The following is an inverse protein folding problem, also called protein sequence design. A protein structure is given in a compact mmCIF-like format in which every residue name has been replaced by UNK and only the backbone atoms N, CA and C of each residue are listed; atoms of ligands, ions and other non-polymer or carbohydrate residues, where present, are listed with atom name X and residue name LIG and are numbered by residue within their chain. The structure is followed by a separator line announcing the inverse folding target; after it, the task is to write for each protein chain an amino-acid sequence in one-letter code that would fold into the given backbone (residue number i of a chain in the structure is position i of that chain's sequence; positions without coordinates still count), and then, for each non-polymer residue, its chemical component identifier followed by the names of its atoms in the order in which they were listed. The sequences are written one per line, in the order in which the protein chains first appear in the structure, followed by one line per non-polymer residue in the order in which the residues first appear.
data_IF_155033725815
#
_entry.id   IF_155033725815
#
_cell.length_a   1.000
_cell.length_b   1.000
_cell.length_c   1.000
_cell.angle_alpha   90.00
_cell.angle_beta   90.00
_cell.angle_gamma   90.00
#
_symmetry.space_group_name_H-M   'P 1'
#
loop_
_entity.id
_entity.type
_entity.pdbx_description
1 polymer ?
#
# COMPACT_ATOMS: atom_id res chain seq x y z
N UNK A 1 -20.29 -11.66 -4.17
CA UNK A 1 -20.56 -10.63 -3.73
C UNK A 1 -20.09 -9.74 -4.58
N UNK A 2 -20.78 -8.57 -4.61
CA UNK A 2 -20.25 -7.44 -6.33
C UNK A 2 -19.32 -6.81 -5.84
N UNK A 3 -18.31 -6.45 -6.75
CA UNK A 3 -16.67 -5.76 -6.23
C UNK A 3 -17.27 -4.51 -6.10
N UNK A 4 -18.31 -4.18 -6.33
CA UNK A 4 -18.93 -2.70 -6.19
C UNK A 4 -18.87 -2.12 -4.56
N UNK A 5 -19.03 -3.54 -3.75
CA UNK A 5 -18.88 -2.95 -2.39
C UNK A 5 -17.78 -2.94 -2.05
N UNK A 6 -16.74 -3.03 -2.61
CA UNK A 6 -15.56 -3.27 -1.75
C UNK A 6 -14.40 -2.10 -2.25
N UNK A 7 -14.35 -1.20 -1.88
CA UNK A 7 -13.43 0.10 -2.35
C UNK A 7 -12.18 -0.34 -2.41
N UNK A 8 -11.21 -1.37 -1.90
CA UNK A 8 -9.87 -1.70 -1.57
C UNK A 8 -10.00 -2.31 -3.47
N UNK A 9 -10.76 -2.88 -3.82
CA UNK A 9 -10.84 -3.28 -5.57
C UNK A 9 -10.19 -2.86 -6.39
N UNK A 10 -9.97 -1.24 -6.72
CA UNK A 10 -9.10 -0.40 -7.15
C UNK A 10 -7.57 -0.80 -6.98
N UNK A 11 -7.09 -1.44 -5.93
CA UNK A 11 -5.74 -1.93 -5.91
C UNK A 11 -5.14 -2.74 -7.35
N UNK A 12 -6.34 -3.69 -7.34
CA UNK A 12 -5.85 -4.52 -8.80
C UNK A 12 -5.50 -3.82 -9.93
N UNK A 13 -6.14 -2.59 -10.03
CA UNK A 13 -5.73 -1.82 -11.35
C UNK A 13 -4.24 -1.97 -12.07
N UNK A 14 -3.24 -1.94 -10.47
CA UNK A 14 -1.86 -1.44 -10.78
C UNK A 14 -1.10 -3.06 -11.03
N UNK A 15 -1.38 -3.49 -10.73
CA UNK A 15 -0.87 -5.00 -11.33
C UNK A 15 -1.56 -5.50 -12.44
N UNK A 16 -2.26 -5.69 -12.48
CA UNK A 16 -3.32 -5.92 -14.44
C UNK A 16 -2.67 -4.76 -15.09
N UNK A 17 -2.71 -3.49 -15.14
CA UNK A 17 -2.04 -2.94 -16.24
C UNK A 17 -0.75 -3.21 -16.56
N UNK A 18 0.16 -3.62 -15.38
CA UNK A 18 1.79 -3.72 -15.66
C UNK A 18 1.83 -5.42 -15.99
N UNK A 19 0.94 -5.71 -16.08
CA UNK A 19 1.01 -7.37 -16.08
C UNK A 19 0.09 -7.77 -17.66
N UNK A 20 -1.00 -7.30 -18.12
CA UNK A 20 -1.45 -7.62 -18.95
C UNK A 20 -1.70 -6.41 -20.13
N UNK A 21 -1.10 -5.18 -19.78
CA UNK A 21 -1.33 -3.65 -20.63
C UNK A 21 -2.75 -3.11 -20.88
N UNK A 22 -3.81 -3.90 -20.11
CA UNK A 22 -4.91 -3.25 -19.89
C UNK A 22 -5.83 -3.28 -18.55
N UNK A 23 -6.41 -2.50 -18.12
CA UNK A 23 -6.95 -2.52 -16.88
C UNK A 23 -8.74 -2.33 -16.59
N UNK A 24 -10.15 -3.09 -16.29
CA UNK A 24 -10.92 -2.49 -16.00
C UNK A 24 -11.33 -2.41 -14.76
N UNK A 25 -11.90 -1.34 -14.56
CA UNK A 25 -12.54 -1.27 -12.37
C UNK A 25 -13.64 -0.61 -12.88
N UNK A 26 -14.70 -0.73 -11.90
CA UNK A 26 -16.31 0.05 -11.71
C UNK A 26 -15.19 1.33 -10.75
N UNK A 27 -16.02 2.19 -11.13
CA UNK A 27 -15.92 3.30 -10.25
C UNK A 27 -16.29 3.26 -8.42
N UNK A 28 -15.63 3.58 -7.82
CA UNK A 28 -15.81 3.15 -6.55
C UNK A 28 -17.08 4.20 -6.30
N UNK A 29 -18.30 4.14 -5.55
CA UNK A 29 -19.64 4.99 -5.07
C UNK A 29 -19.17 5.74 -4.17
N UNK A 30 -20.07 6.88 -3.76
CA UNK A 30 -19.79 7.57 -2.91
C UNK A 30 -19.77 6.84 -1.26
N UNK A 31 -18.69 7.21 -0.80
CA UNK A 31 -18.54 6.48 1.24
C UNK A 31 -18.93 7.61 2.02
N UNK A 32 -19.68 7.20 3.11
CA UNK A 32 -20.74 8.08 4.45
C UNK A 32 -19.60 8.56 5.10
N UNK A 33 -17.81 8.20 4.86
CA UNK A 33 -17.06 8.76 5.43
C UNK A 33 -16.48 10.55 4.36
N UNK A 34 -16.20 10.38 3.51
CA UNK A 34 -16.48 11.58 2.60
C UNK A 34 -15.65 11.11 1.27
N UNK A 35 -15.48 11.83 0.43
CA UNK A 35 -15.18 11.88 -0.98
C UNK A 35 -13.87 11.26 -1.25
N UNK A 36 -13.23 9.95 -1.31
CA UNK A 36 -11.46 9.81 -1.55
C UNK A 36 -11.56 10.01 -3.18
N UNK A 37 -11.47 10.62 -3.84
CA UNK A 37 -10.75 10.96 -5.18
C UNK A 37 -10.03 9.61 -5.53
N UNK A 38 -9.63 8.84 -6.29
CA UNK A 38 -9.08 8.10 -7.06
C UNK A 38 -8.27 8.81 -8.31
N UNK A 39 -8.18 10.29 -8.35
CA UNK A 39 -7.34 11.02 -9.24
C UNK A 39 -5.70 10.80 -9.30
N UNK A 40 -5.25 10.65 -8.09
CA UNK A 40 -3.65 10.28 -7.30
C UNK A 40 -3.24 8.95 -8.15
N UNK A 41 -4.25 7.47 -8.42
CA UNK A 41 -3.84 6.77 -8.83
C UNK A 41 -3.99 6.93 -10.57
N UNK A 42 -4.96 7.42 -11.36
CA UNK A 42 -4.75 8.14 -12.89
C UNK A 42 -3.52 8.70 -13.10
N UNK A 43 -3.64 9.85 -12.23
CA UNK A 43 -2.06 10.68 -12.32
C UNK A 43 -1.07 10.02 -12.56
N UNK A 44 -0.78 8.99 -11.46
CA UNK A 44 0.49 8.22 -11.54
C UNK A 44 0.45 7.40 -12.93
N UNK A 45 -0.95 6.83 -13.25
CA UNK A 45 -0.52 5.53 -14.22
C UNK A 45 -0.49 6.36 -15.78
N UNK A 46 -1.29 7.37 -15.76
CA UNK A 46 -0.97 8.88 -16.82
C UNK A 46 0.34 8.98 -16.73
N UNK A 47 1.03 9.29 -16.13
CA UNK A 47 2.43 9.71 -15.96
C UNK A 47 3.64 8.53 -16.26
N UNK A 48 3.22 6.83 -16.22
CA UNK A 48 3.85 6.25 -16.92
C UNK A 48 3.33 5.73 -18.26
N UNK A 49 2.50 6.39 -18.82
CA UNK A 49 2.38 6.12 -19.92
C UNK A 49 1.01 5.42 -20.31
N UNK A 50 -0.03 5.26 -19.43
CA UNK A 50 -1.20 4.87 -19.42
C UNK A 50 -2.57 5.64 -19.86
N UNK A 51 -3.13 5.23 -21.19
CA UNK A 51 -4.01 6.13 -21.17
C UNK A 51 -5.70 5.39 -20.23
N UNK A 52 -5.93 6.62 -20.07
CA UNK A 52 -7.42 6.45 -19.19
C UNK A 52 -8.59 6.88 -19.76
N UNK A 53 -9.65 6.28 -19.54
CA UNK A 53 -10.93 6.41 -19.78
C UNK A 53 -11.71 6.47 -18.96
N UNK A 54 -12.16 7.15 -18.37
CA UNK A 54 -13.90 7.25 -17.06
C UNK A 54 -15.10 8.06 -17.71
N UNK A 55 -15.98 6.61 -18.09
CA UNK A 55 -17.40 6.70 -18.25
C UNK A 55 -18.03 5.37 -17.94
N UNK A 56 -19.73 5.67 -18.22
CA UNK A 56 -20.43 4.94 -17.78
C UNK A 56 -20.18 3.91 -16.98
N UNK A 57 -19.65 4.45 -15.81
CA UNK A 57 -19.61 3.94 -14.12
C UNK A 57 -18.21 3.43 -13.67
N UNK A 58 -17.09 3.12 -15.26
CA UNK A 58 -16.33 2.38 -15.41
C UNK A 58 -14.57 3.60 -15.62
N UNK A 59 -13.72 2.40 -15.22
CA UNK A 59 -12.66 3.18 -15.17
C UNK A 59 -11.79 2.05 -16.53
N UNK A 60 -11.23 2.86 -17.49
CA UNK A 60 -10.46 1.87 -18.01
C UNK A 60 -8.89 2.45 -18.62
N UNK A 61 -8.35 1.65 -18.35
CA UNK A 61 -6.53 1.90 -18.48
C UNK A 61 -5.91 1.23 -19.48
N UNK A 62 -5.29 1.79 -20.55
CA UNK A 62 -5.20 1.18 -21.51
C UNK A 62 -3.65 1.28 -21.57
N UNK A 63 -2.12 0.50 -22.17
CA UNK A 63 -1.02 1.22 -22.72
C UNK A 63 -0.38 -0.08 -23.36
N UNK A 64 0.08 0.59 -24.63
CA UNK A 64 0.80 -0.40 -25.63
C UNK A 64 2.00 -0.68 -25.19
N UNK A 65 2.80 -1.70 -25.10
CA UNK A 65 2.98 -2.66 -23.90
C UNK A 65 3.61 -2.74 -22.82
N UNK A 66 4.93 -2.28 -22.12
CA UNK A 66 4.92 -2.21 -20.66
C UNK A 66 4.32 -0.57 -20.67
N UNK A 67 4.39 -0.12 -19.22
CA UNK A 67 4.23 1.00 -18.84
C UNK A 67 5.56 1.53 -18.48
N UNK A 68 6.00 2.78 -18.42
CA UNK A 68 7.37 3.22 -18.06
C UNK A 68 7.32 4.15 -17.12
N UNK A 69 8.86 3.68 -17.02
CA UNK A 69 9.47 4.73 -15.55
C UNK A 69 8.91 6.01 -15.49
N UNK A 70 8.59 6.88 -14.53
CA UNK A 70 8.17 8.12 -14.30
C UNK A 70 8.98 8.67 -13.51
N UNK A 71 8.88 9.88 -12.85
CA UNK A 71 8.82 10.91 -11.87
C UNK A 71 7.42 11.33 -11.65
N UNK A 72 6.50 10.82 -10.25
CA UNK A 72 5.55 11.23 -9.87
C UNK A 72 5.51 12.09 -8.57
N UNK A 73 4.83 12.94 -8.49
CA UNK A 73 4.89 13.42 -7.15
C UNK A 73 3.10 13.14 -6.81
N UNK A 74 2.90 12.87 -5.32
CA UNK A 74 1.46 12.73 -5.05
C UNK A 74 0.93 13.96 -4.05
N UNK A 75 0.01 14.29 -4.44
CA UNK A 75 -0.36 15.39 -3.65
C UNK A 75 -1.04 15.27 -2.47
N UNK A 76 -1.09 14.43 -2.09
CA UNK A 76 -1.13 13.83 -0.29
C UNK A 76 -0.74 12.45 -0.65
N UNK A 77 -0.50 11.90 0.65
CA UNK A 77 0.11 10.86 0.99
C UNK A 77 -0.57 9.97 0.94
N UNK A 78 -1.60 9.70 -0.30
CA UNK A 78 -2.55 7.99 -0.37
C UNK A 78 -2.20 6.87 -0.34
N UNK A 79 -2.15 6.25 0.72
CA UNK A 79 -2.12 4.58 1.09
C UNK A 79 -1.66 3.99 -0.55
N UNK A 80 -3.27 3.99 -0.57
CA UNK A 80 -3.89 3.07 -1.76
C UNK A 80 -2.77 3.51 -3.14
N UNK A 81 -2.88 5.03 -3.50
CA UNK A 81 -2.19 5.13 -4.50
C UNK A 81 -1.07 4.99 -4.37
N UNK A 82 0.17 5.12 -3.56
CA UNK A 82 1.15 4.33 -3.29
C UNK A 82 1.41 2.85 -3.25
N UNK A 83 0.28 2.18 -2.80
CA UNK A 83 0.27 0.74 -3.34
C UNK A 83 0.21 0.35 -4.63
N UNK A 84 -0.42 1.24 -5.40
CA UNK A 84 -1.15 1.06 -6.70
C UNK A 84 -0.26 1.00 -7.49
N UNK A 85 0.83 2.01 -7.40
CA UNK A 85 1.90 2.87 -8.62
C UNK A 85 2.96 1.86 -8.33
N UNK A 86 2.98 1.33 -6.86
CA UNK A 86 4.81 0.37 -7.07
C UNK A 86 4.12 -1.17 -7.66
N UNK A 87 2.74 -1.41 -7.20
CA UNK A 87 2.70 -2.64 -8.10
C UNK A 87 2.77 -2.44 -9.26
N UNK A 88 2.41 -1.14 -10.14
CA UNK A 88 2.70 -1.24 -11.71
C UNK A 88 3.98 -0.94 -12.06
N UNK A 89 4.84 -0.17 -10.83
CA UNK A 89 6.32 -0.18 -11.23
C UNK A 89 7.15 -0.89 -11.15
N UNK A 90 7.03 -2.02 -10.59
CA UNK A 90 7.83 -3.11 -10.72
C UNK A 90 7.77 -4.44 -11.70
N UNK A 91 6.62 -3.44 -12.94
CA UNK A 91 7.08 -4.25 -14.17
C UNK A 91 7.21 -3.38 -15.08
N UNK A 92 6.67 -2.05 -14.96
CA UNK A 92 7.48 -0.95 -16.00
C UNK A 92 9.10 -0.99 -16.29
N UNK A 93 9.01 -0.38 -17.83
CA UNK A 93 9.96 -0.42 -18.36
C UNK A 93 11.14 0.98 -17.56
N UNK A 94 12.04 0.81 -17.61
CA UNK A 94 13.00 1.61 -16.15
C UNK A 94 12.61 1.84 -15.13
N UNK A 95 12.94 3.16 -14.51
CA UNK A 95 12.93 3.93 -12.91
C UNK A 95 11.73 4.97 -13.01
N UNK A 96 11.12 3.89 -11.41
CA UNK A 96 9.99 4.92 -11.38
C UNK A 96 10.81 5.82 -9.86
N UNK A 97 9.92 7.32 -9.33
CA UNK A 97 10.68 7.68 -8.45
C UNK A 97 9.53 8.56 -8.34
N UNK A 98 8.90 7.97 -6.88
CA UNK A 98 7.30 8.57 -6.53
C UNK A 98 7.88 9.20 -5.30
N UNK A 99 7.07 10.46 -5.08
CA UNK A 99 7.43 11.49 -4.07
C UNK A 99 6.33 11.49 -3.06
N UNK A 100 6.68 12.24 -2.02
CA UNK A 100 5.58 12.64 -1.13
C UNK A 100 4.52 11.03 -1.12
N UNK A 101 4.83 10.07 -1.03
CA UNK A 101 3.86 8.63 -0.46
C UNK A 101 3.58 8.32 1.15
N UNK A 102 3.03 8.17 1.05
CA UNK A 102 2.55 6.98 2.33
C UNK A 102 3.53 6.04 2.84
N UNK A 103 3.87 6.00 4.13
CA UNK A 103 5.21 5.80 4.91
C UNK A 103 4.42 4.49 5.99
N UNK A 104 3.64 4.56 6.18
CA UNK A 104 2.46 3.17 6.77
C UNK A 104 3.67 1.61 6.83
N UNK A 105 3.54 1.42 8.00
CA UNK A 105 3.63 -0.65 8.03
C UNK A 105 3.41 -1.39 6.38
N UNK A 106 2.16 -1.00 5.91
CA UNK A 106 1.79 -1.92 5.49
C UNK A 106 2.49 -1.60 3.47
N UNK A 107 2.70 -0.71 3.47
CA UNK A 107 3.94 0.10 2.31
C UNK A 107 4.97 -0.35 2.25
N UNK A 108 5.35 -0.74 3.31
CA UNK A 108 6.71 -1.23 3.57
C UNK A 108 6.80 -2.87 3.03
N UNK A 109 5.58 -3.51 4.07
CA UNK A 109 5.52 -4.66 3.48
C UNK A 109 5.53 -5.35 2.59
N UNK A 110 4.30 -4.38 1.80
CA UNK A 110 4.05 -4.75 0.11
C UNK A 110 5.45 -4.79 -0.67
N UNK A 111 6.47 -3.46 -0.13
CA UNK A 111 7.93 -3.55 -0.82
C UNK A 111 8.57 -4.02 -0.44
N UNK A 112 8.44 -4.87 0.39
CA UNK A 112 9.13 -6.12 1.01
C UNK A 112 8.95 -7.39 0.24
N UNK A 113 7.22 -7.42 0.11
CA UNK A 113 6.99 -8.57 -0.69
C UNK A 113 7.68 -8.86 -2.29
N UNK A 114 7.32 -7.53 -2.71
CA UNK A 114 7.62 -7.35 -4.05
C UNK A 114 9.22 -7.48 -4.01
N UNK A 115 9.81 -7.23 -3.54
CA UNK A 115 11.75 -7.58 -3.46
C UNK A 115 11.78 -9.13 -3.24
N UNK A 116 11.01 -9.58 -2.51
CA UNK A 116 10.93 -11.53 -2.73
C UNK A 116 10.45 -11.66 -3.41
N UNK A 117 9.63 -11.33 -4.56
CA UNK A 117 9.09 -11.68 -5.99
C UNK A 117 10.87 -11.25 -6.68
N UNK A 118 11.11 -10.83 -6.80
CA UNK A 118 12.87 -10.38 -7.44
C UNK A 118 12.69 -8.97 -7.97
N UNK A 119 11.52 -7.95 -7.40
CA UNK A 119 11.17 -6.61 -7.87
C UNK A 119 12.74 -6.34 -7.11
N UNK A 120 12.47 -4.65 -7.71
CA UNK A 120 13.48 -3.66 -7.04
C UNK A 120 13.02 -2.31 -6.31
N UNK A 121 12.32 -2.11 -4.90
CA UNK A 121 11.50 -1.26 -4.31
C UNK A 121 12.83 -0.90 -3.67
N UNK A 122 13.08 0.48 -3.52
CA UNK A 122 13.68 1.48 -2.48
C UNK A 122 13.36 2.36 -1.72
N UNK A 123 13.48 2.62 -0.28
CA UNK A 123 12.68 3.98 -0.11
C UNK A 123 11.47 3.75 0.83
N UNK A 124 10.99 2.50 0.79
CA UNK A 124 9.49 2.17 1.79
C UNK A 124 9.80 2.65 3.12
N UNK A 125 8.61 3.18 3.53
CA UNK A 125 8.68 3.84 5.15
C UNK A 125 9.26 5.26 4.63
N UNK A 126 10.04 5.55 3.73
CA UNK A 126 10.77 7.20 3.56
C UNK A 126 9.85 7.87 2.79
N UNK A 127 9.60 8.91 2.96
CA UNK A 127 8.98 9.97 1.87
C UNK A 127 8.50 10.11 0.34
N UNK A 128 10.13 9.38 -0.03
CA UNK A 128 10.19 8.82 -1.49
C UNK A 128 10.63 7.58 -1.87
N UNK A 129 9.91 6.80 -2.35
CA UNK A 129 10.00 5.03 -2.46
C UNK A 129 10.73 5.63 -4.27
N UNK A 130 11.79 4.41 -4.72
CA UNK A 130 12.32 4.21 -6.00
C UNK A 130 12.52 3.25 -6.45
N UNK A 131 11.76 2.90 -6.97
CA UNK A 131 11.45 1.34 -8.18
C UNK A 131 12.03 1.38 -9.43
N UNK A 132 12.80 0.45 -9.52
CA UNK A 132 13.58 -0.52 -10.85
C UNK A 132 12.71 -1.27 -11.48
N UNK A 133 11.72 -1.28 -12.59
CA UNK A 133 11.32 -2.19 -12.94
C UNK A 133 11.78 -3.13 -13.52
N UNK A 134 11.28 -4.62 -13.32
CA UNK A 134 12.06 -5.60 -14.02
C UNK A 134 11.31 -6.43 -14.66
N UNK A 135 11.74 -7.27 -15.75
CA UNK A 135 10.90 -8.19 -16.70
C UNK A 135 9.89 -8.91 -15.94
N UNK A 136 10.22 -9.82 -15.15
CA UNK A 136 8.85 -10.95 -14.76
C UNK A 136 9.47 -10.79 -12.97
N UNK A 137 8.78 -11.08 -12.68
CA UNK A 137 7.77 -11.46 -10.88
C UNK A 137 7.96 -12.76 -10.52
N UNK A 138 8.22 -13.66 -9.87
CA UNK A 138 8.41 -14.99 -9.35
C UNK A 138 7.30 -14.81 -8.18
N UNK A 139 6.98 -16.17 -7.69
CA UNK A 139 6.38 -16.55 -6.39
C UNK A 139 6.95 -16.57 -5.48
N UNK A 140 6.43 -15.78 -4.18
CA UNK A 140 7.33 -15.66 -3.02
C UNK A 140 6.65 -15.93 -1.56
N UNK A 141 7.07 -16.25 -0.76
CA UNK A 141 6.83 -17.04 0.53
C UNK A 141 6.62 -16.20 1.44
N UNK A 142 5.12 -15.24 1.70
CA UNK A 142 5.51 -14.04 2.59
C UNK A 142 4.40 -13.82 4.03
N UNK A 143 4.91 -13.28 5.17
CA UNK A 143 4.10 -13.54 5.98
C UNK A 143 3.88 -11.73 6.35
N UNK A 144 2.39 -12.10 6.42
CA UNK A 144 1.82 -10.51 6.63
C UNK A 144 2.20 -10.26 7.66
N UNK A 145 2.12 -8.64 7.82
CA UNK A 145 2.28 -8.33 9.00
C UNK A 145 1.01 -8.23 10.04
N UNK A 146 1.51 -8.19 11.56
CA UNK A 146 -0.06 -8.29 12.53
C UNK A 146 -0.29 -6.88 12.15
N UNK A 147 -2.15 -6.85 12.47
CA UNK A 147 -2.74 -5.53 12.62
C UNK A 147 -2.26 -4.74 13.47
N UNK A 148 -2.07 -3.53 13.20
CA UNK A 148 -1.68 -2.74 14.20
C UNK A 148 -3.11 -1.76 15.07
N UNK A 149 -4.13 -2.00 13.74
CA UNK A 149 -5.50 -1.26 14.08
C UNK A 149 -6.11 -2.47 15.20
N UNK A 150 -6.07 -3.56 15.20
CA UNK A 150 -6.33 -4.60 16.13
C UNK A 150 -5.84 -4.60 17.37
N UNK A 151 -4.77 -4.52 17.50
CA UNK A 151 -3.35 -4.63 18.16
C UNK A 151 -3.77 -2.96 19.12
N UNK A 152 -4.03 -2.02 18.58
CA UNK A 152 -4.46 -0.96 19.03
C UNK A 152 -6.10 -0.64 20.02
N UNK A 153 -6.39 -1.29 19.38
CA UNK A 153 -8.04 -1.88 19.83
C UNK A 153 -7.74 -2.93 21.05
N UNK A 154 -7.58 -3.69 21.38
CA UNK A 154 -7.10 -4.64 22.29
C UNK A 154 -6.18 -3.41 23.69
N UNK A 155 -5.60 -2.56 22.89
CA UNK A 155 -4.85 -1.99 24.36
C UNK A 155 -5.68 -0.93 25.18
N UNK A 156 -6.69 -0.23 24.24
CA UNK A 156 -7.49 0.88 24.20
C UNK A 156 -8.99 0.00 24.86
N UNK A 157 -8.94 -1.23 24.77
CA UNK A 157 -10.11 -1.77 25.94
C UNK A 157 -9.28 -2.32 27.02
N UNK A 158 -8.04 -2.70 27.18
CA UNK A 158 -7.38 -2.72 28.42
C UNK A 158 -7.29 -1.97 29.52
N UNK A 159 -6.66 -0.57 28.56
CA UNK A 159 -7.09 0.61 29.74
C UNK A 159 -8.04 1.11 29.97
N UNK A 160 -8.97 1.14 29.43
CA UNK A 160 -10.38 1.38 29.65
C UNK A 160 -11.12 0.42 31.05
N UNK A 161 -10.74 -0.82 31.04
CA UNK A 161 -10.79 -1.73 32.05
C UNK A 161 -10.16 -2.21 32.79
N UNK A 162 -9.02 -1.34 32.89
CA UNK A 162 -7.94 -1.05 33.46
C UNK A 162 -7.18 -2.74 34.04
N UNK A 163 -7.47 -3.58 33.03
CA UNK A 163 -6.91 -4.80 32.77
C UNK A 163 -5.31 -5.05 32.25
N UNK A 164 -4.59 -6.13 32.85
CA UNK A 164 -3.54 -6.52 32.31
C UNK A 164 -3.49 -7.13 30.52
N UNK A 165 -3.83 -7.26 29.62
CA UNK A 165 -3.42 -7.59 28.87
C UNK A 165 -2.04 -7.58 27.70
N UNK A 166 -1.62 -9.03 27.59
CA UNK A 166 -0.24 -9.25 26.83
C UNK A 166 -0.66 -9.33 25.04
N UNK A 167 -1.09 -8.45 24.21
CA UNK A 167 -0.92 -8.61 22.83
C UNK A 167 0.34 -8.91 22.17
N UNK A 168 0.05 -10.42 21.93
CA UNK A 168 1.11 -11.07 21.26
C UNK A 168 1.71 -10.80 19.91
N UNK A 169 2.27 -11.00 19.34
CA UNK A 169 2.66 -11.08 17.67
C UNK A 169 2.57 -9.63 17.27
N UNK A 170 2.28 -8.20 17.81
CA UNK A 170 2.45 -7.30 17.43
C UNK A 170 3.67 -7.19 16.82
N UNK A 171 4.37 -6.46 15.45
CA UNK A 171 5.75 -5.86 15.49
C UNK A 171 5.90 -5.33 16.49
N UNK A 172 7.45 -5.73 17.12
CA UNK A 172 8.13 -5.46 17.99
C UNK A 172 8.65 -3.89 18.68
N UNK A 173 8.09 -2.75 17.77
CA UNK A 173 8.06 -1.60 17.88
C UNK A 173 6.79 -1.19 19.26
N UNK A 174 6.18 -2.17 19.32
CA UNK A 174 5.23 -2.22 20.64
C UNK A 174 4.67 -3.35 20.75
N UNK A 175 5.58 -3.65 22.04
CA UNK A 175 5.41 -4.68 22.85
C UNK A 175 5.07 -4.15 24.12
N UNK A 176 4.17 -3.45 24.20
CA UNK A 176 3.15 -2.71 25.46
C UNK A 176 2.69 -2.91 25.93
N UNK A 177 3.47 -3.55 27.30
CA UNK A 177 2.32 -4.05 28.43
C UNK A 177 2.00 -3.00 28.91
N UNK A 178 0.81 -2.67 28.72
CA UNK A 178 0.32 -1.40 29.16
C UNK A 178 -0.66 -2.07 30.70
N UNK A 179 0.44 -1.83 31.93
CA UNK A 179 0.32 -2.08 33.71
C UNK A 179 0.68 -0.91 34.02
N UNK A 180 -0.07 -0.90 35.31
CA UNK A 180 0.49 0.12 36.33
C UNK A 180 1.56 -0.94 37.07
N UNK A 181 2.57 -0.50 36.64
CA UNK A 181 3.89 -0.38 37.51
C UNK A 181 4.74 0.24 36.96
N UNK A 182 4.98 1.76 36.11
CA UNK A 182 6.06 2.46 36.41
C UNK A 182 6.36 2.48 37.69
N UNK A 183 7.57 1.62 38.15
CA UNK A 183 8.49 1.70 39.24
C UNK A 183 9.34 1.10 39.11
N UNK A 184 10.62 1.21 38.54
CA UNK A 184 11.85 1.28 38.42
C UNK A 184 12.45 0.17 37.55
N UNK A 185 13.93 0.78 36.96
CA UNK A 185 14.14 -0.66 37.29
C UNK A 185 15.26 -1.36 36.11
N UNK A 186 16.13 -0.33 35.22
CA UNK A 186 17.42 -0.60 34.17
C UNK A 186 18.16 -1.54 35.21
N UNK A 187 18.62 -3.38 34.91
CA UNK A 187 19.64 -3.81 35.62
C UNK A 187 20.04 -4.86 34.23
N UNK A 188 21.05 -5.42 33.58
CA UNK A 188 21.57 -6.34 33.37
C UNK A 188 21.61 -7.23 34.22
N UNK A 189 21.71 -8.97 34.11
CA UNK A 189 22.23 -9.93 34.09
C UNK A 189 21.40 -10.65 33.49
#
# INVERSE_FOLDING_TARGET
MSIRKMRASVLVMGPLLARTGHARVALPGGCAIGSRPIDQHLKGFEAMGAKIQVGNGFIEAEVKGRLKGAKIYLDFPSVGATENIIMAAALAEGTTILENVAKEPEIVDLANYINAMGGKVRGAGTGTIKIEGVETLHGAKHNIIPDRIEAGTFMVAAAITEGNVLVKGSARAHDITCGKNGRNGYSDH
#
